data_IF_297997007648
#
_entry.id   IF_297997007648
#
_cell.length_a   1.000
_cell.length_b   1.000
_cell.length_c   1.000
_cell.angle_alpha   90.00
_cell.angle_beta   90.00
_cell.angle_gamma   90.00
#
_symmetry.space_group_name_H-M   'P 1'
#
loop_
_entity.id
_entity.type
_entity.pdbx_description
1 polymer ?
#
# COMPACT_ATOMS: atom_id res chain seq x y z
N UNK A 1 3.20 -13.69 -13.59
CA UNK A 1 4.02 -12.86 -12.27
C UNK A 1 3.59 -14.09 -11.58
N UNK A 2 5.27 -13.86 -10.94
CA UNK A 2 5.05 -15.52 -9.89
C UNK A 2 4.70 -14.65 -8.00
N UNK A 3 3.85 -15.61 -7.55
CA UNK A 3 3.29 -15.13 -5.91
C UNK A 3 4.12 -14.46 -5.32
N UNK A 4 5.47 -14.82 -4.96
CA UNK A 4 6.70 -13.99 -3.87
C UNK A 4 6.95 -12.82 -4.90
N UNK A 5 7.14 -12.12 -6.11
CA UNK A 5 7.39 -11.24 -7.30
C UNK A 5 5.76 -10.15 -6.80
N UNK A 6 4.48 -11.03 -7.26
CA UNK A 6 3.33 -10.51 -6.58
C UNK A 6 2.92 -9.55 -5.35
N UNK A 7 3.72 -10.59 -4.32
CA UNK A 7 3.70 -10.34 -2.81
C UNK A 7 4.37 -8.79 -3.04
N UNK A 8 5.44 -8.93 -2.92
CA UNK A 8 6.99 -8.12 -3.23
C UNK A 8 6.46 -6.97 -3.53
N UNK A 9 5.81 -6.67 -4.89
CA UNK A 9 5.27 -5.56 -5.84
C UNK A 9 4.11 -4.72 -4.87
N UNK A 10 3.27 -5.75 -4.45
CA UNK A 10 1.96 -5.19 -3.73
C UNK A 10 2.27 -4.24 -2.65
N UNK A 11 3.21 -4.74 -1.85
CA UNK A 11 3.46 -4.57 -0.26
C UNK A 11 4.77 -3.29 -0.53
N UNK A 12 5.46 -3.09 -1.54
CA UNK A 12 5.93 -2.23 -1.91
C UNK A 12 5.28 -1.02 -2.17
N UNK A 13 4.33 -1.46 -3.05
CA UNK A 13 3.41 -0.12 -3.78
C UNK A 13 2.57 0.27 -2.75
N UNK A 14 2.08 -0.67 -1.77
CA UNK A 14 1.10 -0.64 -0.22
C UNK A 14 1.97 0.57 0.57
N UNK A 15 3.09 0.18 1.01
CA UNK A 15 3.94 0.97 1.94
C UNK A 15 4.16 2.18 1.12
N UNK A 16 4.66 2.43 -0.13
CA UNK A 16 5.02 3.81 -0.66
C UNK A 16 3.75 4.47 -0.75
N UNK A 17 2.78 3.75 -1.68
CA UNK A 17 1.98 4.81 -1.72
C UNK A 17 0.67 4.93 -0.42
N UNK A 18 1.15 4.24 0.09
CA UNK A 18 -0.21 4.47 1.77
C UNK A 18 0.34 5.55 2.56
N UNK A 19 1.38 5.33 2.87
CA UNK A 19 2.71 6.40 3.81
C UNK A 19 2.72 7.88 3.51
N UNK A 20 2.61 7.70 1.85
CA UNK A 20 2.60 9.00 1.13
C UNK A 20 1.42 9.84 1.46
N UNK A 21 0.27 9.39 1.05
CA UNK A 21 -1.05 9.54 1.20
C UNK A 21 -1.17 9.77 3.07
N UNK A 22 -0.86 9.27 3.45
CA UNK A 22 -0.55 8.89 5.03
C UNK A 22 -0.43 10.30 5.59
N UNK A 23 0.93 10.88 5.14
CA UNK A 23 1.72 12.15 5.30
C UNK A 23 0.69 13.15 4.50
N UNK A 24 0.32 13.03 3.32
CA UNK A 24 -0.28 14.35 2.51
C UNK A 24 -1.94 14.57 3.27
N UNK A 25 -2.83 13.84 4.10
CA UNK A 25 -3.90 13.75 4.06
C UNK A 25 -3.90 14.22 5.66
N UNK A 26 -2.82 13.90 6.36
CA UNK A 26 -2.61 14.38 7.89
C UNK A 26 -1.15 14.82 7.90
N UNK A 27 -1.48 15.90 7.98
CA UNK A 27 -0.09 16.59 7.85
C UNK A 27 -0.43 17.42 9.15
N UNK A 28 0.65 16.12 10.40
CA UNK A 28 1.31 15.94 11.64
C UNK A 28 2.67 16.20 11.49
N UNK A 29 3.56 16.97 12.21
CA UNK A 29 4.92 17.00 11.83
C UNK A 29 5.31 16.09 13.16
N UNK A 30 4.66 16.04 14.60
CA UNK A 30 4.88 14.55 15.26
C UNK A 30 5.03 13.33 14.87
N UNK A 31 4.10 13.11 13.47
CA UNK A 31 4.06 11.68 12.52
C UNK A 31 2.87 10.72 13.64
N UNK A 32 2.16 11.56 14.54
CA UNK A 32 1.34 10.57 15.40
C UNK A 32 -0.13 10.30 14.92
N UNK A 33 -0.41 11.12 13.80
CA UNK A 33 -1.67 10.92 13.39
C UNK A 33 -1.57 10.05 11.26
N UNK A 34 -0.48 10.86 11.00
CA UNK A 34 -0.33 10.31 9.82
C UNK A 34 0.26 8.64 9.71
N UNK A 35 1.33 8.35 10.82
CA UNK A 35 1.49 6.92 10.81
C UNK A 35 0.19 5.66 11.20
N UNK A 36 -0.61 5.87 11.58
CA UNK A 36 -2.05 5.13 11.70
C UNK A 36 -2.70 5.29 10.30
N UNK A 37 -2.96 6.55 10.19
CA UNK A 37 -3.71 6.54 8.71
C UNK A 37 -2.94 6.17 7.59
N UNK A 38 -1.53 6.50 7.33
CA UNK A 38 -0.55 5.95 6.49
C UNK A 38 -1.02 4.17 6.48
N UNK A 39 -0.63 3.38 7.62
CA UNK A 39 -0.36 2.12 7.31
C UNK A 39 -1.93 1.22 7.19
N UNK A 40 -3.16 2.11 7.50
CA UNK A 40 -4.54 1.35 7.33
C UNK A 40 -3.96 1.68 5.22
N UNK A 41 -4.03 2.85 4.91
CA UNK A 41 -4.03 3.08 3.70
C UNK A 41 -3.01 2.26 2.80
N UNK A 42 -1.78 1.74 3.70
CA UNK A 42 -0.94 0.94 3.14
C UNK A 42 -1.42 -0.31 2.95
N UNK A 43 -2.32 -1.27 3.94
CA UNK A 43 -2.62 -2.47 4.28
C UNK A 43 -3.90 -2.26 2.95
N UNK A 44 -4.67 -1.32 2.81
CA UNK A 44 -5.27 -1.51 1.81
C UNK A 44 -5.11 -1.18 0.42
N UNK A 45 -3.98 -1.12 -0.48
CA UNK A 45 -3.39 -0.70 -1.35
C UNK A 45 -2.68 -1.80 -1.46
N UNK A 46 -1.84 -2.00 -0.23
CA UNK A 46 -1.25 -3.46 -0.47
C UNK A 46 -2.18 -4.79 -0.99
N UNK A 47 -3.04 -4.81 -0.48
CA UNK A 47 -4.14 -5.86 -0.66
C UNK A 47 -5.08 -5.50 -1.78
N UNK A 48 -5.02 -4.26 -2.76
CA UNK A 48 -5.57 -3.61 -3.42
C UNK A 48 -5.03 -4.63 -4.78
N UNK A 49 -3.93 -4.01 -4.64
CA UNK A 49 -2.56 -4.20 -5.62
C UNK A 49 -2.20 -5.83 -6.06
N UNK A 50 -2.33 -6.58 -4.66
CA UNK A 50 -2.15 -8.09 -4.63
C UNK A 50 -3.49 -8.48 -6.11
N UNK A 51 -4.69 -8.34 -5.15
CA UNK A 51 -5.45 -9.10 -6.17
C UNK A 51 -5.65 -8.48 -7.86
N UNK A 52 -5.61 -7.54 -7.96
CA UNK A 52 -5.30 -6.46 -9.37
C UNK A 52 -4.28 -7.65 -10.17
N UNK A 53 -3.42 -7.57 -9.54
CA UNK A 53 -2.14 -8.16 -10.11
C UNK A 53 -2.10 -9.74 -10.50
N UNK A 54 -2.95 -10.17 -9.25
CA UNK A 54 -3.11 -11.83 -9.72
C UNK A 54 -4.55 -12.08 -10.77
N UNK A 55 -5.60 -10.77 -10.94
CA UNK A 55 -6.16 -11.25 -11.79
C UNK A 55 -5.88 -11.07 -13.31
N UNK A 56 -4.70 -9.66 -13.65
CA UNK A 56 -4.44 -9.43 -15.06
C UNK A 56 -3.40 -11.20 -15.18
N UNK A 57 -2.66 -11.47 -13.91
CA UNK A 57 -2.37 -13.14 -14.21
C UNK A 57 -2.65 -14.00 -15.26
N UNK A 58 -3.60 -13.84 -15.33
CA UNK A 58 -5.32 -14.87 -15.32
C UNK A 58 -5.94 -14.43 -16.48
N UNK A 59 -6.40 -13.10 -16.74
CA UNK A 59 -6.13 -12.98 -18.30
C UNK A 59 -5.49 -13.04 -19.87
#
# INVERSE_FOLDING_TARGET
MGRAIRAVVSVLGGLFGGFSLGFLLSPDPTGRTPMPVGTVLAVGVAVALYVVLGEEATA
#
